data_IF_027219884351
#
_entry.id   IF_027219884351
#
_cell.length_a   1.000
_cell.length_b   1.000
_cell.length_c   1.000
_cell.angle_alpha   90.00
_cell.angle_beta   90.00
_cell.angle_gamma   90.00
#
_symmetry.space_group_name_H-M   'P 1'
#
loop_
_entity.id
_entity.type
_entity.pdbx_description
1 polymer ?
#
# COMPACT_ATOMS: atom_id res chain seq x y z
N UNK A 1 11.30 -7.12 -5.79
CA UNK A 1 11.97 -8.46 -5.48
C UNK A 1 13.15 -9.15 -6.29
N UNK A 2 13.08 -8.73 -7.27
CA UNK A 2 14.06 -9.05 -8.68
C UNK A 2 15.34 -8.13 -8.29
N UNK A 3 15.58 -7.33 -7.42
CA UNK A 3 16.86 -6.47 -7.85
C UNK A 3 18.06 -7.29 -6.61
N UNK A 4 17.49 -7.50 -5.35
CA UNK A 4 18.39 -8.66 -4.52
C UNK A 4 18.96 -10.05 -5.10
N UNK A 5 18.06 -10.48 -5.74
CA UNK A 5 18.79 -11.89 -6.67
C UNK A 5 20.20 -11.50 -7.17
N UNK A 6 20.14 -10.28 -8.15
CA UNK A 6 21.06 -10.00 -9.29
C UNK A 6 22.37 -9.64 -7.42
N UNK A 7 22.31 -9.30 -7.41
CA UNK A 7 23.48 -9.38 -6.05
C UNK A 7 24.33 -10.27 -5.59
N UNK A 8 23.32 -11.65 -4.76
CA UNK A 8 23.95 -12.41 -4.67
C UNK A 8 24.38 -13.66 -5.81
N UNK A 9 23.78 -13.28 -7.21
CA UNK A 9 24.86 -14.04 -7.75
C UNK A 9 26.13 -13.54 -8.00
N UNK A 10 26.51 -12.06 -8.00
CA UNK A 10 27.86 -11.38 -7.91
C UNK A 10 28.40 -11.57 -7.27
N UNK A 11 27.86 -12.37 -6.11
CA UNK A 11 29.23 -12.47 -4.69
C UNK A 11 29.27 -13.66 -4.96
N UNK A 12 28.59 -14.72 -5.16
CA UNK A 12 28.70 -16.70 -5.47
C UNK A 12 29.74 -16.48 -6.47
N UNK A 13 29.66 -15.59 -7.64
CA UNK A 13 30.61 -16.01 -8.68
C UNK A 13 31.92 -15.55 -8.48
N UNK A 14 32.24 -13.60 -7.49
CA UNK A 14 33.80 -13.84 -6.96
C UNK A 14 34.45 -14.94 -6.39
N UNK A 15 33.67 -15.39 -5.82
CA UNK A 15 34.19 -16.62 -3.96
C UNK A 15 34.69 -17.51 -4.93
N UNK A 16 34.08 -18.25 -5.99
CA UNK A 16 34.78 -19.31 -6.94
C UNK A 16 35.96 -18.98 -7.58
N UNK A 17 36.20 -17.57 -8.14
CA UNK A 17 36.88 -17.37 -8.91
C UNK A 17 38.24 -16.98 -7.96
N UNK A 18 38.02 -16.89 -6.35
CA UNK A 18 39.15 -16.30 -5.58
C UNK A 18 39.84 -17.89 -4.74
N UNK A 19 38.92 -18.66 -5.09
CA UNK A 19 39.38 -20.06 -4.43
C UNK A 19 40.01 -20.97 -5.31
N UNK A 20 39.72 -20.89 -6.74
CA UNK A 20 40.66 -21.62 -7.92
C UNK A 20 42.16 -20.81 -7.78
N UNK A 21 42.76 -19.89 -7.31
CA UNK A 21 43.95 -19.58 -7.64
C UNK A 21 44.96 -19.65 -6.40
N UNK A 22 44.50 -20.54 -4.98
CA UNK A 22 45.61 -20.75 -4.06
C UNK A 22 45.46 -22.32 -3.68
N UNK A 23 45.40 -23.33 -4.33
CA UNK A 23 45.62 -24.64 -4.47
C UNK A 23 46.78 -25.63 -5.46
N UNK A 24 47.78 -24.83 -4.41
CA UNK A 24 48.82 -25.41 -5.50
C UNK A 24 50.27 -25.50 -4.20
N UNK A 25 50.35 -26.64 -3.66
CA UNK A 25 51.81 -26.82 -2.75
C UNK A 25 51.63 -26.94 -1.47
N UNK A 26 51.93 -28.05 -0.36
CA UNK A 26 52.87 -28.92 -0.52
C UNK A 26 53.12 -29.92 0.95
N UNK A 27 53.03 -30.93 1.21
CA UNK A 27 54.17 -31.52 1.89
C UNK A 27 54.43 -31.27 3.22
N UNK A 28 54.44 -32.39 4.26
CA UNK A 28 54.99 -32.68 5.63
C UNK A 28 53.98 -32.96 6.82
N UNK A 29 54.52 -33.96 7.64
CA UNK A 29 54.59 -34.83 8.52
C UNK A 29 54.91 -34.41 9.87
N UNK A 30 54.20 -34.18 10.85
CA UNK A 30 54.83 -34.40 12.70
C UNK A 30 53.48 -34.21 13.60
N UNK A 31 53.62 -35.90 14.01
CA UNK A 31 52.78 -35.84 15.04
C UNK A 31 53.02 -35.23 16.15
N UNK A 32 51.56 -34.70 16.85
CA UNK A 32 51.48 -33.96 18.34
C UNK A 32 50.27 -33.97 18.67
N UNK A 33 50.16 -34.46 20.10
CA UNK A 33 49.31 -35.18 20.97
C UNK A 33 48.22 -33.81 21.02
N UNK A 34 47.04 -33.77 20.15
CA UNK A 34 45.42 -32.76 20.88
C UNK A 34 44.73 -33.81 20.78
N UNK A 35 44.51 -33.19 22.72
CA UNK A 35 42.61 -33.35 23.12
C UNK A 35 42.06 -33.69 22.12
N UNK A 36 41.68 -34.68 21.71
CA UNK A 36 40.75 -35.01 20.65
C UNK A 36 39.10 -34.40 20.65
N UNK A 37 39.44 -33.10 20.69
CA UNK A 37 37.88 -32.46 19.73
C UNK A 37 36.46 -33.62 20.13
N UNK A 38 35.26 -32.95 20.92
CA UNK A 38 34.78 -33.69 20.54
C UNK A 38 33.92 -32.78 19.23
N UNK A 39 34.36 -32.41 18.61
CA UNK A 39 33.90 -31.78 17.18
C UNK A 39 32.73 -32.97 16.58
N UNK A 40 31.34 -32.36 17.41
CA UNK A 40 30.16 -32.79 17.28
C UNK A 40 30.07 -32.50 15.97
N UNK A 41 30.43 -33.52 14.84
CA UNK A 41 29.57 -33.17 13.28
C UNK A 41 28.48 -32.83 12.95
N UNK A 42 28.03 -31.73 13.00
CA UNK A 42 26.91 -31.06 12.99
C UNK A 42 26.71 -30.94 10.90
N UNK A 43 25.42 -31.85 10.95
CA UNK A 43 24.65 -32.03 9.77
C UNK A 43 25.19 -30.74 9.15
N UNK A 44 25.62 -30.87 7.69
CA UNK A 44 24.81 -29.79 6.54
C UNK A 44 24.46 -30.27 6.49
N UNK A 45 23.39 -29.06 5.50
CA UNK A 45 22.04 -29.71 4.87
C UNK A 45 21.99 -29.25 3.82
N UNK A 46 22.84 -30.41 3.29
CA UNK A 46 22.72 -30.11 1.17
C UNK A 46 21.90 -29.31 0.83
N UNK A 47 20.63 -29.09 0.94
CA UNK A 47 19.28 -28.82 0.47
C UNK A 47 19.05 -27.45 0.15
N UNK A 48 19.74 -26.75 1.20
CA UNK A 48 19.80 -24.93 1.60
C UNK A 48 20.72 -24.67 1.42
N UNK A 49 20.72 -23.54 0.15
CA UNK A 49 22.37 -23.33 -0.05
C UNK A 49 22.03 -21.90 1.06
N UNK A 50 23.40 -21.95 1.68
CA UNK A 50 23.83 -20.74 2.26
C UNK A 50 23.77 -20.32 3.81
N UNK A 51 22.69 -21.44 4.66
CA UNK A 51 22.88 -21.40 6.57
C UNK A 51 24.29 -21.54 6.75
N UNK A 52 25.21 -21.24 6.25
CA UNK A 52 26.78 -21.41 6.91
C UNK A 52 26.95 -21.15 8.34
N UNK A 53 27.52 -21.12 9.24
CA UNK A 53 27.57 -20.68 10.58
C UNK A 53 28.11 -18.98 10.93
N UNK A 54 27.53 -18.40 9.62
CA UNK A 54 28.06 -16.94 9.83
C UNK A 54 27.17 -16.10 9.55
N UNK A 55 25.77 -16.35 10.25
CA UNK A 55 24.42 -16.26 10.95
C UNK A 55 25.07 -15.06 12.09
N UNK A 56 25.48 -13.76 11.92
CA UNK A 56 25.98 -12.86 12.66
C UNK A 56 24.19 -12.18 13.32
N UNK A 57 23.59 -12.43 14.09
CA UNK A 57 22.38 -12.55 14.58
C UNK A 57 22.13 -10.94 13.93
N UNK A 58 23.51 -10.28 14.50
CA UNK A 58 23.55 -8.89 14.36
C UNK A 58 23.24 -8.14 13.18
N UNK A 59 23.52 -8.71 12.34
CA UNK A 59 23.72 -8.05 10.65
C UNK A 59 22.38 -8.80 10.77
N UNK A 60 21.61 -9.95 10.39
CA UNK A 60 20.62 -10.21 10.31
C UNK A 60 19.52 -9.01 10.67
N UNK A 61 19.74 -8.78 12.13
CA UNK A 61 18.44 -8.15 12.86
C UNK A 61 18.84 -6.73 12.11
N UNK A 62 20.27 -6.04 11.67
CA UNK A 62 19.65 -4.78 11.66
C UNK A 62 19.57 -4.37 9.61
N UNK A 63 19.30 -6.30 9.16
CA UNK A 63 19.01 -6.19 7.76
C UNK A 63 17.29 -6.17 7.88
N UNK A 64 17.08 -7.22 8.82
CA UNK A 64 15.32 -7.29 8.96
C UNK A 64 14.46 -6.35 9.88
N UNK A 65 15.59 -4.88 10.39
CA UNK A 65 14.41 -4.35 11.27
C UNK A 65 13.72 -2.86 10.29
N UNK A 66 14.47 -2.89 9.38
CA UNK A 66 13.16 -1.90 7.62
C UNK A 66 12.51 -2.84 8.00
N UNK A 67 12.16 -3.98 7.73
CA UNK A 67 11.43 -4.97 6.92
C UNK A 67 10.23 -5.27 7.74
N UNK A 68 10.80 -5.04 9.16
CA UNK A 68 9.58 -5.41 10.48
C UNK A 68 8.72 -3.42 10.69
N UNK A 69 9.86 -2.92 10.28
CA UNK A 69 8.60 -1.16 11.26
C UNK A 69 8.21 -0.92 9.82
N UNK A 70 7.98 -1.38 8.30
CA UNK A 70 7.20 -1.14 7.05
C UNK A 70 6.29 -2.22 7.70
N UNK A 71 6.40 -3.46 8.07
CA UNK A 71 5.35 -4.17 8.12
C UNK A 71 4.48 -3.85 9.16
N UNK A 72 5.14 -2.90 10.43
CA UNK A 72 4.66 -2.53 11.80
C UNK A 72 3.38 -1.76 11.19
N UNK A 73 3.96 -0.74 10.36
CA UNK A 73 3.40 0.47 9.89
C UNK A 73 2.04 0.18 8.87
N UNK A 74 2.14 -1.30 8.07
CA UNK A 74 0.81 -2.02 7.33
C UNK A 74 0.14 -2.41 8.61
N UNK A 75 0.63 -3.43 9.25
CA UNK A 75 -0.33 -3.37 10.69
C UNK A 75 -1.21 -2.95 11.39
N UNK A 76 -0.56 -1.86 11.60
CA UNK A 76 -0.97 -0.45 12.42
C UNK A 76 -2.03 0.53 11.61
N UNK A 77 -1.79 0.30 10.27
CA UNK A 77 -2.76 1.02 9.35
C UNK A 77 -4.10 0.37 9.13
N UNK A 78 -3.97 -1.32 9.12
CA UNK A 78 -5.04 -2.61 8.77
C UNK A 78 -5.92 -2.29 10.52
N UNK A 79 -5.26 -2.31 11.19
CA UNK A 79 -6.28 -2.62 12.67
C UNK A 79 -7.26 -0.95 12.79
N UNK A 80 -5.96 -0.16 12.88
CA UNK A 80 -7.30 1.40 12.62
C UNK A 80 -8.22 1.59 11.52
N UNK A 81 -8.19 1.28 10.50
CA UNK A 81 -9.07 1.20 9.18
C UNK A 81 -10.12 -0.21 9.83
N UNK A 82 -9.36 -1.23 10.04
CA UNK A 82 -10.84 -2.09 11.11
C UNK A 82 -11.63 -1.71 12.31
N UNK A 83 -10.71 -1.02 13.13
CA UNK A 83 -11.47 -1.35 13.97
C UNK A 83 -12.19 0.25 13.94
N UNK A 84 -12.01 1.08 12.81
CA UNK A 84 -13.18 1.93 12.09
C UNK A 84 -14.52 1.46 11.44
N UNK A 85 -14.01 0.56 10.60
CA UNK A 85 -15.42 -0.06 10.16
C UNK A 85 -15.87 -1.22 11.54
N UNK A 86 -15.29 -1.55 12.55
CA UNK A 86 -15.71 -2.25 13.25
C UNK A 86 -17.09 -1.34 14.31
N UNK A 87 -16.68 -0.39 14.19
CA UNK A 87 -17.51 1.06 15.24
C UNK A 87 -18.28 1.31 14.38
N UNK A 88 -18.24 1.31 12.99
CA UNK A 88 -19.54 1.76 11.87
C UNK A 88 -20.63 0.71 12.11
N UNK A 89 -20.49 -0.50 12.37
CA UNK A 89 -21.74 -1.26 12.72
C UNK A 89 -21.66 -1.44 13.77
N UNK A 90 -21.22 -0.90 14.98
CA UNK A 90 -21.30 -0.96 16.23
C UNK A 90 -21.99 -0.10 16.34
N UNK A 91 -22.00 1.30 15.64
CA UNK A 91 -23.07 2.63 16.08
C UNK A 91 -24.85 1.96 14.77
N UNK A 92 -24.41 1.63 14.01
CA UNK A 92 -25.59 1.04 13.40
C UNK A 92 -26.28 0.18 14.36
N UNK A 93 -26.18 -0.79 14.98
CA UNK A 93 -26.46 -1.87 15.95
C UNK A 93 -27.44 -1.35 17.26
N UNK A 94 -26.88 0.27 17.64
CA UNK A 94 -27.45 0.79 18.83
C UNK A 94 -28.33 1.87 18.58
N UNK A 95 -27.85 3.13 17.50
CA UNK A 95 -28.38 4.07 16.95
C UNK A 95 -29.52 3.71 15.87
N UNK A 96 -29.87 2.81 15.26
CA UNK A 96 -30.86 2.53 13.97
C UNK A 96 -32.22 2.52 14.72
N UNK A 97 -33.06 2.87 14.36
CA UNK A 97 -34.30 2.41 14.67
C UNK A 97 -35.14 1.15 14.34
N UNK A 98 -34.93 0.10 12.96
CA UNK A 98 -34.80 -0.73 12.52
C UNK A 98 -33.94 -1.36 12.23
N UNK A 99 -32.95 -1.55 13.24
CA UNK A 99 -31.38 -2.08 13.23
C UNK A 99 -31.42 -3.80 12.24
N UNK A 100 -32.30 -4.46 11.95
CA UNK A 100 -32.49 -5.26 11.57
C UNK A 100 -31.91 -5.45 9.60
N UNK A 101 -33.24 -4.31 9.02
CA UNK A 101 -32.89 -4.02 7.65
C UNK A 101 -31.97 -3.33 7.35
N UNK A 102 -31.72 -1.84 8.70
CA UNK A 102 -30.11 -1.10 8.69
C UNK A 102 -28.69 -2.24 8.27
N UNK A 103 -28.69 -2.86 9.14
CA UNK A 103 -27.21 -3.72 9.14
C UNK A 103 -27.54 -4.99 7.95
N UNK A 104 -28.65 -5.13 7.21
CA UNK A 104 -28.59 -5.92 5.94
C UNK A 104 -28.72 -5.07 5.16
N UNK A 105 -29.32 -4.02 4.96
CA UNK A 105 -28.58 -2.74 3.87
C UNK A 105 -27.09 -2.43 3.95
N UNK A 106 -26.81 -2.47 4.88
CA UNK A 106 -25.17 -1.98 4.75
C UNK A 106 -24.36 -3.19 4.42
N UNK A 107 -24.66 -4.37 4.87
CA UNK A 107 -24.16 -5.35 4.24
C UNK A 107 -23.99 -5.43 2.85
N UNK A 108 -25.25 -5.33 2.46
CA UNK A 108 -25.45 -5.14 0.71
C UNK A 108 -24.75 -4.36 0.30
N UNK A 109 -24.72 -3.00 0.65
CA UNK A 109 -23.72 -1.70 -0.06
C UNK A 109 -21.81 -2.16 0.17
N UNK A 110 -21.46 -2.64 1.60
CA UNK A 110 -20.41 -3.02 1.68
C UNK A 110 -19.58 -4.91 0.96
N UNK A 111 -20.74 -5.61 0.27
CA UNK A 111 -20.37 -5.96 -0.64
C UNK A 111 -20.30 -5.49 -1.84
N UNK A 112 -21.18 -4.73 -2.00
CA UNK A 112 -21.02 -3.82 -3.53
C UNK A 112 -19.23 -3.25 -3.20
N UNK A 113 -19.23 -2.27 -2.25
CA UNK A 113 -17.77 -1.92 -2.28
C UNK A 113 -16.63 -2.65 -2.32
N UNK A 114 -16.91 -3.69 -1.42
CA UNK A 114 -15.36 -4.69 -1.29
C UNK A 114 -15.31 -4.96 -2.85
N UNK A 115 -16.04 -5.72 -3.87
CA UNK A 115 -15.97 -6.18 -5.59
C UNK A 115 -15.03 -5.16 -5.77
N UNK A 116 -15.92 -4.05 -5.83
CA UNK A 116 -14.97 -2.62 -6.65
C UNK A 116 -13.64 -2.50 -5.93
N UNK A 117 -13.80 -2.72 -4.77
CA UNK A 117 -12.12 -2.49 -4.17
C UNK A 117 -11.33 -3.33 -4.49
N UNK A 118 -11.35 -4.66 -4.66
CA UNK A 118 -10.46 -5.60 -5.60
C UNK A 118 -10.10 -5.46 -7.19
N UNK A 119 -11.47 -4.59 -7.61
CA UNK A 119 -10.63 -4.37 -9.07
C UNK A 119 -9.75 -2.94 -9.17
N UNK A 120 -9.92 -2.17 -8.04
CA UNK A 120 -8.57 -1.15 -7.57
C UNK A 120 -7.63 -1.70 -7.28
N UNK A 121 -7.63 -3.18 -6.20
CA UNK A 121 -6.32 -3.29 -5.67
C UNK A 121 -5.57 -3.96 -6.99
N UNK A 122 -6.06 -4.16 -8.03
CA UNK A 122 -5.02 -4.58 -9.14
C UNK A 122 -4.30 -3.52 -9.75
N UNK A 123 -5.06 -2.15 -9.93
CA UNK A 123 -4.08 -0.96 -10.34
C UNK A 123 -3.52 -0.47 -9.05
N UNK A 124 -3.76 -0.79 -7.93
CA UNK A 124 -2.96 -0.12 -6.97
C UNK A 124 -1.74 -1.11 -6.81
N UNK A 125 -1.99 -2.59 -6.89
CA UNK A 125 -0.39 -3.04 -7.42
C UNK A 125 0.64 -2.57 -8.39
N UNK A 126 -0.34 -2.61 -9.27
CA UNK A 126 0.43 -2.20 -10.48
C UNK A 126 1.21 -0.78 -10.34
N UNK A 127 0.85 0.41 -9.80
CA UNK A 127 0.95 1.39 -9.56
C UNK A 127 2.24 1.06 -8.25
N UNK A 128 2.23 0.22 -7.51
CA UNK A 128 3.64 -0.04 -6.44
C UNK A 128 4.84 -0.75 -7.16
N UNK A 129 3.90 -1.25 -8.03
CA UNK A 129 5.67 -2.40 -8.96
C UNK A 129 5.84 -1.13 -9.82
N UNK A 130 5.43 -0.50 -10.74
CA UNK A 130 5.86 0.60 -11.63
C UNK A 130 6.79 1.49 -10.91
N UNK A 131 6.41 2.24 -10.12
CA UNK A 131 6.74 3.46 -9.25
C UNK A 131 8.07 2.73 -8.23
N UNK A 132 7.60 1.70 -7.84
CA UNK A 132 9.08 1.09 -7.09
C UNK A 132 10.28 0.69 -8.63
N UNK A 133 9.73 -0.15 -9.78
CA UNK A 133 10.72 -0.10 -10.59
C UNK A 133 11.30 1.25 -11.19
N UNK A 134 10.95 2.01 -11.40
CA UNK A 134 11.15 3.25 -11.91
C UNK A 134 11.99 4.46 -10.52
N UNK A 135 12.10 4.28 -9.45
CA UNK A 135 12.86 4.39 -8.60
C UNK A 135 13.87 3.65 -8.21
N UNK A 136 13.85 2.41 -8.74
CA UNK A 136 15.30 1.29 -8.60
C UNK A 136 16.30 1.54 -9.76
N UNK A 137 15.67 2.49 -10.74
CA UNK A 137 16.80 3.07 -11.80
C UNK A 137 18.15 3.15 -11.27
N UNK A 138 19.22 3.00 -12.00
CA UNK A 138 20.32 3.23 -11.54
C UNK A 138 20.91 5.21 -11.82
N UNK A 139 19.83 6.27 -12.84
CA UNK A 139 19.88 7.19 -12.54
C UNK A 139 20.06 7.70 -11.58
N UNK A 140 20.72 9.25 -11.64
CA UNK A 140 20.47 9.86 -10.45
C UNK A 140 19.71 10.27 -10.03
N UNK A 141 19.14 10.21 -8.57
CA UNK A 141 17.85 10.50 -7.52
C UNK A 141 17.04 11.47 -8.21
N UNK A 142 16.86 12.48 -8.61
CA UNK A 142 16.35 13.44 -9.48
C UNK A 142 15.40 12.75 -10.40
N UNK A 143 16.28 12.00 -11.34
CA UNK A 143 15.81 11.73 -12.86
C UNK A 143 14.96 10.27 -12.67
N UNK A 144 15.56 9.89 -11.58
CA UNK A 144 14.38 8.46 -11.05
C UNK A 144 13.35 8.86 -10.24
N UNK A 145 13.35 9.99 -9.50
CA UNK A 145 11.79 10.51 -8.95
C UNK A 145 10.80 11.54 -9.98
N UNK A 146 11.99 11.42 -10.77
CA UNK A 146 11.19 12.59 -12.69
C UNK A 146 9.98 11.54 -13.16
N UNK A 147 11.02 10.23 -13.18
CA UNK A 147 10.41 9.31 -14.09
C UNK A 147 9.02 8.32 -13.27
N UNK A 148 9.17 8.00 -12.19
CA UNK A 148 8.92 7.71 -10.91
C UNK A 148 7.12 8.55 -11.19
N UNK A 149 7.48 9.86 -11.25
CA UNK A 149 5.89 11.13 -10.79
C UNK A 149 5.36 11.00 -12.68
N UNK A 150 6.19 10.54 -13.12
CA UNK A 150 5.79 10.80 -14.73
C UNK A 150 4.56 9.59 -14.98
N UNK A 151 5.03 8.31 -13.96
CA UNK A 151 4.63 7.20 -13.90
C UNK A 151 3.41 6.90 -13.51
N UNK A 152 3.62 7.72 -12.13
CA UNK A 152 2.27 7.60 -11.13
C UNK A 152 1.22 8.97 -11.86
N UNK A 153 1.68 9.85 -12.39
CA UNK A 153 0.52 10.24 -12.79
C UNK A 153 -0.24 9.89 -13.68
N UNK A 154 0.29 9.28 -14.83
CA UNK A 154 -0.48 8.23 -16.26
C UNK A 154 -1.02 7.07 -15.13
N UNK A 155 -0.68 6.21 -14.07
CA UNK A 155 -1.57 5.61 -13.01
C UNK A 155 -2.49 6.38 -12.57
N UNK A 156 -2.74 7.17 -12.20
CA UNK A 156 -3.55 7.60 -11.16
C UNK A 156 -4.28 8.52 -12.47
N UNK A 157 -4.43 8.64 -13.70
CA UNK A 157 -5.08 8.93 -14.58
C UNK A 157 -5.88 7.81 -14.61
N UNK A 158 -5.63 6.57 -15.38
CA UNK A 158 -6.00 4.98 -14.86
C UNK A 158 -7.20 5.10 -13.67
N UNK A 159 -6.50 5.00 -12.93
CA UNK A 159 -7.70 4.88 -11.94
C UNK A 159 -8.72 5.90 -11.64
N UNK A 160 -8.32 7.32 -12.23
CA UNK A 160 -9.70 7.99 -12.07
C UNK A 160 -10.44 7.70 -12.99
N UNK A 161 -9.77 7.13 -14.70
CA UNK A 161 -10.88 6.50 -15.65
C UNK A 161 -12.04 5.59 -14.58
N UNK A 162 -11.23 4.59 -14.06
CA UNK A 162 -11.46 3.30 -13.55
C UNK A 162 -12.55 3.70 -12.48
N UNK A 163 -12.39 4.21 -11.42
CA UNK A 163 -13.15 5.09 -10.59
C UNK A 163 -14.51 5.35 -11.28
N UNK A 164 -14.21 6.28 -12.40
CA UNK A 164 -15.56 6.96 -12.91
C UNK A 164 -16.23 5.84 -13.66
N UNK A 165 -15.88 4.60 -14.43
CA UNK A 165 -16.44 3.96 -15.13
C UNK A 165 -16.90 3.13 -13.97
N UNK A 166 -16.88 2.50 -13.15
CA UNK A 166 -17.09 2.49 -12.05
C UNK A 166 -18.56 3.01 -11.31
N UNK A 167 -18.03 4.17 -11.15
CA UNK A 167 -19.69 5.09 -10.57
C UNK A 167 -20.12 4.62 -11.56
N UNK A 168 -20.11 5.33 -13.16
CA UNK A 168 -20.98 5.17 -13.92
C UNK A 168 -21.74 3.76 -13.82
N UNK A 169 -21.19 2.44 -13.68
CA UNK A 169 -21.87 1.29 -13.74
C UNK A 169 -22.91 0.97 -12.44
N UNK A 170 -21.92 1.87 -11.48
CA UNK A 170 -23.32 1.55 -9.59
C UNK A 170 -24.44 2.49 -10.14
N UNK A 171 -24.29 3.35 -11.32
CA UNK A 171 -25.67 4.50 -11.40
C UNK A 171 -26.50 3.88 -12.38
N UNK A 172 -26.04 3.42 -12.93
CA UNK A 172 -26.89 2.41 -14.42
C UNK A 172 -27.37 1.38 -13.88
N UNK A 173 -26.41 0.27 -13.27
CA UNK A 173 -26.39 -0.55 -12.83
C UNK A 173 -26.65 -1.11 -11.48
N UNK A 174 -26.40 -0.17 -10.70
CA UNK A 174 -26.99 -0.42 -9.08
C UNK A 174 -27.95 -0.92 -8.72
N UNK A 175 -29.05 -0.71 -9.27
CA UNK A 175 -30.57 -1.44 -8.84
C UNK A 175 -30.78 -2.71 -8.92
N UNK A 176 -29.82 -2.98 -10.43
CA UNK A 176 -29.85 -4.36 -10.46
C UNK A 176 -28.62 -5.11 -9.61
N UNK A 177 -27.89 -4.28 -9.28
CA UNK A 177 -26.75 -5.28 -8.13
C UNK A 177 -26.87 -5.08 -7.15
N UNK A 178 -28.38 -4.45 -6.51
CA UNK A 178 -28.86 -4.67 -5.04
C UNK A 178 -29.90 -5.79 -4.82
N UNK A 179 -30.34 -5.66 -6.34
CA UNK A 179 -31.69 -6.89 -6.28
C UNK A 179 -30.96 -8.67 -6.31
N UNK A 180 -29.26 -8.64 -7.06
CA UNK A 180 -28.53 -9.84 -7.03
C UNK A 180 -28.12 -10.14 -5.43
N UNK A 181 -28.33 -9.30 -4.47
CA UNK A 181 -27.61 -9.30 -3.59
C UNK A 181 -28.74 -9.69 -2.08
N UNK A 182 -30.19 -9.32 -2.61
CA UNK A 182 -31.24 -9.08 -1.61
C UNK A 182 -32.29 -9.08 -2.13
N UNK A 183 -33.39 -10.42 -1.81
CA UNK A 183 -34.35 -10.65 -2.38
C UNK A 183 -35.57 -9.82 -1.08
N UNK A 184 -35.41 -8.95 0.21
CA UNK A 184 -36.28 -8.22 1.02
C UNK A 184 -36.39 -7.07 0.41
N UNK A 185 -37.75 -6.77 0.41
CA UNK A 185 -38.17 -5.27 -0.39
C UNK A 185 -38.01 -3.85 0.40
N UNK A 186 -37.50 -4.07 1.63
CA UNK A 186 -36.99 -3.36 2.74
C UNK A 186 -35.84 -3.12 2.96
N UNK A 187 -34.86 -3.63 2.79
CA UNK A 187 -33.60 -3.90 2.23
C UNK A 187 -33.03 -3.23 1.38
N UNK A 188 -33.84 -2.91 0.16
CA UNK A 188 -33.69 -2.60 -1.54
C UNK A 188 -33.71 -1.31 -1.26
N UNK A 189 -34.96 -0.84 -0.61
CA UNK A 189 -35.39 0.16 -0.27
C UNK A 189 -34.72 1.08 0.40
N UNK A 190 -34.04 0.84 1.62
CA UNK A 190 -32.74 1.63 1.93
C UNK A 190 -31.91 1.27 1.02
N UNK A 191 -31.38 0.53 0.51
CA UNK A 191 -29.77 0.40 -0.12
C UNK A 191 -29.86 1.22 -1.03
N UNK A 192 -30.78 1.05 -2.29
CA UNK A 192 -30.82 1.27 -3.09
C UNK A 192 -29.98 2.73 -3.38
N UNK A 193 -31.14 4.04 -2.67
CA UNK A 193 -30.90 5.08 -2.26
C UNK A 193 -29.78 5.58 -2.11
N UNK A 194 -28.74 4.79 -1.35
CA UNK A 194 -27.23 5.17 -1.09
C UNK A 194 -26.49 4.80 -2.28
N UNK A 195 -26.63 3.87 -3.03
CA UNK A 195 -25.86 3.58 -4.13
C UNK A 195 -25.39 4.44 -5.04
N UNK A 196 -26.87 5.17 -5.98
CA UNK A 196 -26.27 6.36 -5.88
C UNK A 196 -25.94 7.58 -5.75
N UNK A 197 -26.62 8.35 -4.36
CA UNK A 197 -26.08 9.27 -3.94
C UNK A 197 -24.73 8.77 -3.36
N UNK A 198 -24.34 7.51 -2.63
CA UNK A 198 -23.35 7.88 -1.89
C UNK A 198 -22.10 6.62 -2.51
N UNK A 199 -22.49 5.62 -2.98
CA UNK A 199 -21.74 4.88 -3.28
C UNK A 199 -20.70 5.16 -4.91
N UNK A 200 -22.11 5.54 -5.51
CA UNK A 200 -21.20 5.29 -6.71
C UNK A 200 -20.52 6.99 -6.94
N UNK A 201 -20.65 8.36 -6.20
CA UNK A 201 -19.77 9.15 -6.19
C UNK A 201 -18.19 9.11 -5.15
N UNK A 202 -18.10 8.05 -3.97
CA UNK A 202 -17.25 7.63 -2.91
C UNK A 202 -16.15 7.28 -4.12
N UNK A 203 -16.65 5.95 -5.18
CA UNK A 203 -15.98 5.08 -5.41
C UNK A 203 -14.95 5.81 -6.32
N UNK A 204 -14.76 6.86 -6.94
CA UNK A 204 -14.18 7.54 -7.64
C UNK A 204 -13.29 8.21 -6.79
N UNK A 205 -13.34 8.65 -5.73
CA UNK A 205 -12.82 9.17 -4.64
C UNK A 205 -11.90 8.07 -4.21
N UNK A 206 -12.03 6.82 -3.54
CA UNK A 206 -11.91 5.49 -2.90
C UNK A 206 -11.00 4.83 -4.29
N UNK A 207 -10.97 5.37 -5.56
CA UNK A 207 -10.31 4.81 -6.56
C UNK A 207 -8.88 5.26 -6.86
N UNK A 208 -9.01 7.00 -6.39
CA UNK A 208 -7.78 7.47 -6.68
C UNK A 208 -6.71 7.65 -4.82
N UNK A 209 -7.27 7.06 -4.20
CA UNK A 209 -7.21 6.53 -2.68
C UNK A 209 -6.48 5.15 -2.72
N UNK A 210 -6.83 4.26 -3.56
CA UNK A 210 -5.97 3.04 -3.71
C UNK A 210 -4.94 3.26 -4.53
N UNK A 211 -5.07 4.14 -5.98
CA UNK A 211 -3.78 4.02 -6.21
C UNK A 211 -2.65 5.02 -5.78
N UNK A 212 -3.20 5.96 -4.97
CA UNK A 212 -2.25 6.77 -4.18
C UNK A 212 -1.46 5.61 -2.92
N UNK A 213 -2.54 5.13 -2.59
CA UNK A 213 -2.21 4.09 -1.70
C UNK A 213 -0.78 3.31 -2.40
N UNK A 214 -1.25 2.23 -3.20
CA UNK A 214 -0.03 1.86 -4.11
C UNK A 214 1.11 2.70 -4.65
N UNK A 215 1.05 3.70 -5.01
CA UNK A 215 2.06 4.79 -5.31
C UNK A 215 3.27 5.35 -4.12
N UNK A 216 2.34 5.26 -2.92
CA UNK A 216 3.15 5.56 -1.50
C UNK A 216 4.01 4.96 -1.18
N UNK A 217 3.33 3.25 -1.03
CA UNK A 217 3.91 2.23 -0.69
C UNK A 217 5.05 1.70 -1.90
N UNK A 218 4.75 1.94 -2.96
CA UNK A 218 5.62 1.67 -3.99
C UNK A 218 7.27 2.66 -4.00
N UNK A 219 6.84 4.02 -3.45
CA UNK A 219 8.31 4.66 -3.21
C UNK A 219 8.50 4.55 -1.36
N UNK A 220 7.63 3.50 -1.15
CA UNK A 220 8.19 3.01 0.90
C UNK A 220 8.26 3.71 1.61
N UNK A 221 7.03 4.96 1.49
CA UNK A 221 6.82 5.33 2.80
C UNK A 221 5.43 5.33 3.74
N UNK A 222 6.12 3.75 3.96
CA UNK A 222 4.36 3.13 4.48
C UNK A 222 4.39 4.25 6.28
N UNK A 223 5.31 5.01 7.04
CA UNK A 223 5.12 5.28 8.02
C UNK A 223 4.20 6.37 7.44
N UNK A 224 3.92 7.51 6.59
CA UNK A 224 3.26 8.40 6.55
C UNK A 224 1.68 7.84 6.37
N UNK A 225 1.77 6.75 5.49
CA UNK A 225 0.41 5.77 5.18
C UNK A 225 -0.56 5.91 6.08
N UNK A 226 0.62 5.23 7.60
CA UNK A 226 -0.12 4.50 8.78
C UNK A 226 -0.38 5.74 9.56
N UNK A 227 0.32 6.70 9.96
CA UNK A 227 -0.03 8.30 10.14
C UNK A 227 -1.61 8.99 10.10
N UNK A 228 -1.14 8.41 8.59
CA UNK A 228 -2.59 9.36 7.50
C UNK A 228 -3.51 8.64 7.58
N UNK A 229 -3.74 7.12 7.93
CA UNK A 229 -4.81 6.25 7.82
C UNK A 229 -5.63 6.11 9.28
N UNK A 230 -4.05 6.71 10.29
CA UNK A 230 -4.84 6.36 11.58
C UNK A 230 -5.28 7.79 12.02
N UNK A 231 -4.98 8.91 11.64
CA UNK A 231 -5.64 10.64 11.52
C UNK A 231 -6.93 10.42 10.78
N UNK A 232 -7.05 9.48 9.93
CA UNK A 232 -8.45 9.64 8.72
C UNK A 232 -9.26 8.68 10.17
N UNK A 233 -8.74 7.87 10.28
CA UNK A 233 -10.02 6.92 10.65
C UNK A 233 -10.42 7.55 12.47
N UNK A 234 -9.54 8.48 12.94
CA UNK A 234 -10.05 8.88 14.41
C UNK A 234 -10.70 9.97 13.82
N UNK A 235 -10.57 11.12 12.67
CA UNK A 235 -11.47 12.03 12.25
C UNK A 235 -12.60 11.55 11.85
N UNK A 236 -12.95 10.20 11.22
CA UNK A 236 -14.08 9.90 11.35
C UNK A 236 -15.07 9.16 12.33
N UNK A 237 -13.90 7.94 13.09
CA UNK A 237 -14.79 7.81 14.04
C UNK A 237 -15.15 8.94 15.26
N UNK A 238 -14.52 10.25 15.42
CA UNK A 238 -14.91 11.53 15.97
C UNK A 238 -16.53 11.57 15.45
N UNK A 239 -16.49 11.56 14.08
CA UNK A 239 -17.54 11.71 13.70
C UNK A 239 -19.12 11.08 14.03
N UNK A 240 -18.58 9.97 14.31
CA UNK A 240 -19.90 9.26 14.63
C UNK A 240 -20.45 9.22 16.04
N UNK A 241 -18.83 9.44 17.24
CA UNK A 241 -19.34 9.61 17.95
C UNK A 241 -19.85 11.15 18.55
N UNK A 242 -20.00 12.37 17.33
CA UNK A 242 -20.81 13.17 17.59
C UNK A 242 -22.09 12.99 17.48
N UNK A 243 -22.21 12.05 16.47
CA UNK A 243 -23.42 11.88 15.72
C UNK A 243 -24.34 11.08 16.98
N UNK A 244 -23.63 10.13 17.57
CA UNK A 244 -23.90 9.78 18.68
C UNK A 244 -24.58 10.39 19.61
N UNK A 245 -24.17 11.57 20.32
CA UNK A 245 -24.41 12.73 21.28
C UNK A 245 -25.51 13.40 20.39
N UNK A 246 -26.74 13.25 19.32
CA UNK A 246 -27.00 14.13 18.74
C UNK A 246 -26.86 14.59 17.86
N UNK A 247 -25.45 15.23 17.74
CA UNK A 247 -25.20 16.28 16.56
C UNK A 247 -24.88 15.54 14.99
N UNK A 248 -26.54 15.65 15.00
CA UNK A 248 -26.40 14.96 12.98
C UNK A 248 -27.58 15.38 12.65
N UNK A 249 -27.89 16.01 12.00
CA UNK A 249 -28.79 16.34 11.10
C UNK A 249 -29.75 15.65 10.97
N UNK A 250 -31.42 16.31 11.41
CA UNK A 250 -32.36 15.99 11.98
C UNK A 250 -32.90 14.70 10.87
N UNK A 251 -32.38 14.69 9.27
CA UNK A 251 -33.14 13.98 8.65
C UNK A 251 -32.32 13.01 8.14
N UNK A 252 -30.56 12.98 9.12
CA UNK A 252 -29.61 11.36 8.52
C UNK A 252 -30.49 10.42 9.61
N UNK A 253 -30.60 9.04 9.13
CA UNK A 253 -30.55 7.74 9.44
C UNK A 253 -29.48 7.19 9.61
N UNK A 254 -29.06 6.39 10.59
CA UNK A 254 -28.05 5.82 11.28
C UNK A 254 -27.45 5.15 9.87
N UNK A 255 -27.64 4.23 9.36
CA UNK A 255 -27.37 4.39 8.42
C UNK A 255 -26.66 5.11 6.79
N UNK A 256 -27.36 6.36 6.87
CA UNK A 256 -26.57 7.65 6.11
C UNK A 256 -25.42 8.09 7.16
N UNK A 257 -25.72 8.04 8.32
CA UNK A 257 -24.78 8.85 8.94
C UNK A 257 -23.22 7.79 9.39
N UNK A 258 -23.46 6.22 8.99
CA UNK A 258 -22.30 5.53 9.01
C UNK A 258 -21.68 5.72 7.08
N UNK A 259 -22.34 5.96 6.45
CA UNK A 259 -21.47 5.95 5.11
C UNK A 259 -21.24 7.55 4.39
N UNK A 260 -21.55 8.22 5.36
CA UNK A 260 -21.05 9.63 5.79
C UNK A 260 -19.96 9.82 6.00
N UNK A 261 -19.69 9.06 7.11
CA UNK A 261 -18.53 8.86 7.42
C UNK A 261 -17.45 8.37 7.03
N UNK A 262 -17.76 7.06 6.69
CA UNK A 262 -16.79 6.06 5.26
C UNK A 262 -16.73 6.85 4.33
N UNK A 263 -17.05 7.89 3.91
CA UNK A 263 -16.78 9.09 2.81
C UNK A 263 -15.92 9.85 3.36
N UNK A 264 -16.37 10.19 4.62
CA UNK A 264 -15.33 11.29 5.27
C UNK A 264 -13.75 10.61 5.81
N UNK A 265 -13.88 9.65 5.74
CA UNK A 265 -12.47 8.69 6.21
C UNK A 265 -11.77 8.54 4.56
N UNK A 266 -12.32 8.54 3.44
CA UNK A 266 -11.86 8.03 2.00
C UNK A 266 -11.60 9.41 1.69
N UNK A 267 -12.46 10.94 2.06
CA UNK A 267 -11.68 12.37 1.70
C UNK A 267 -10.55 12.74 2.48
N UNK A 268 -10.54 12.19 4.04
CA UNK A 268 -9.16 12.44 4.08
C UNK A 268 -8.09 11.41 4.12
N UNK A 269 -8.33 10.71 3.41
CA UNK A 269 -6.86 9.93 2.70
C UNK A 269 -6.77 10.51 1.69
N UNK A 270 -7.56 10.82 0.57
CA UNK A 270 -7.48 11.97 -0.74
C UNK A 270 -6.65 12.85 -0.22
N UNK A 271 -7.28 13.70 0.80
CA UNK A 271 -6.41 14.94 1.13
C UNK A 271 -5.07 15.08 1.91
N UNK A 272 -4.96 13.45 2.68
CA UNK A 272 -3.40 13.33 2.94
C UNK A 272 -2.38 12.77 2.02
N UNK A 273 -3.20 12.34 0.56
CA UNK A 273 -2.28 11.84 -0.28
C UNK A 273 -2.04 12.73 -1.27
N UNK A 274 -2.84 13.79 -1.67
CA UNK A 274 -2.86 15.12 -2.22
C UNK A 274 -1.70 15.50 -2.01
N UNK A 275 -1.94 16.27 -0.33
CA UNK A 275 -0.89 17.09 0.50
C UNK A 275 0.46 15.90 0.19
N UNK A 276 0.61 15.13 0.65
CA UNK A 276 1.98 13.67 0.30
C UNK A 276 2.75 14.13 -1.44
N UNK A 277 1.60 14.05 -2.27
CA UNK A 277 1.78 13.55 -3.52
C UNK A 277 2.39 15.34 -4.08
N UNK A 278 1.63 16.39 -4.20
CA UNK A 278 2.27 17.87 -4.06
C UNK A 278 3.20 18.75 -3.28
N UNK A 279 2.72 18.46 -2.18
CA UNK A 279 3.62 19.68 -1.47
C UNK A 279 5.54 18.52 -0.37
N UNK A 280 5.21 17.66 -0.02
CA UNK A 280 5.72 17.41 1.13
C UNK A 280 6.32 15.91 0.94
N UNK A 281 6.14 15.12 -0.55
CA UNK A 281 6.51 13.61 -0.43
C UNK A 281 7.53 13.62 -1.35
N UNK A 282 8.31 11.93 -1.30
CA UNK A 282 9.13 11.78 -2.08
C UNK A 282 9.05 12.18 -4.04
N UNK A 283 7.89 12.08 -4.40
CA UNK A 283 7.71 12.56 -5.91
C UNK A 283 7.37 14.09 -6.24
N UNK A 284 7.33 14.85 -5.41
CA UNK A 284 6.80 16.38 -5.13
C UNK A 284 7.75 17.08 -6.45
N UNK A 285 7.50 17.89 -7.09
CA UNK A 285 8.18 18.97 -7.77
C UNK A 285 8.67 19.59 -7.62
N UNK A 286 10.11 19.58 -7.01
CA UNK A 286 11.32 20.34 -6.70
C UNK A 286 11.82 21.09 -7.35
N UNK A 287 11.35 21.48 -8.38
CA UNK A 287 11.94 21.83 -9.88
C UNK A 287 12.81 23.41 -8.99
N UNK A 288 12.82 23.84 -7.65
CA UNK A 288 13.05 25.60 -7.60
C UNK A 288 14.55 25.55 -6.59
N UNK A 289 15.20 24.09 -6.76
CA UNK A 289 16.61 24.13 -5.84
C UNK A 289 17.45 23.70 -6.17
N UNK A 290 17.55 23.28 -7.47
CA UNK A 290 18.50 22.69 -8.27
C UNK A 290 19.41 23.53 -10.10
N UNK A 291 18.64 24.63 -10.46
CA UNK A 291 18.98 24.81 -11.68
C UNK A 291 20.18 25.40 -11.22
N UNK A 292 21.29 25.44 -11.88
CA UNK A 292 22.21 25.78 -12.63
C UNK A 292 22.99 24.82 -13.83
N UNK A 293 22.72 25.03 -14.80
CA UNK A 293 23.31 24.48 -15.70
C UNK A 293 23.46 24.46 -17.42
N UNK A 294 22.93 25.55 -18.06
CA UNK A 294 23.40 25.58 -19.65
C UNK A 294 23.34 24.85 -20.52
N UNK A 295 22.29 24.61 -21.19
CA UNK A 295 22.51 24.01 -22.79
C UNK A 295 23.75 24.96 -23.33
N UNK A 296 25.30 24.77 -22.43
CA UNK A 296 26.11 25.17 -23.52
C UNK A 296 26.39 24.46 -25.13
N UNK A 297 25.29 24.41 -25.82
CA UNK A 297 25.83 23.96 -26.91
C UNK A 297 27.12 24.57 -27.67
N UNK A 298 28.14 23.53 -27.26
CA UNK A 298 29.59 23.56 -28.08
C UNK A 298 29.28 23.56 -29.31
N UNK A 299 29.69 24.61 -29.70
CA UNK A 299 30.46 24.96 -31.44
C UNK A 299 30.35 24.27 -31.94
N UNK A 300 29.98 23.60 -33.28
CA UNK A 300 30.33 23.08 -34.57
C UNK A 300 30.95 24.34 -35.61
N UNK A 301 32.53 24.47 -35.02
CA UNK A 301 32.79 25.03 -36.16
C UNK A 301 34.02 23.98 -36.88
N UNK A 302 33.64 24.01 -38.10
CA UNK A 302 34.39 23.28 -39.39
C UNK A 302 33.56 23.29 -40.51
N UNK A 303 33.29 24.95 -41.22
CA UNK A 303 33.90 25.21 -43.11
C UNK A 303 34.17 26.55 -43.21
#
# INVERSE_FOLDING_TARGET
MASYTIRYKVMITSYEENNNRSGGGGGGDDDEIGVSSLKRKRKEWSWWPGVGDDLNLGDTYRELTPFVKASGATILRTLSLQLFLASTTAFLGHSSVVPEVDLAAHQVLKQLYIVLSFAMDAIAIAAQQMVASSLSDKATTSQAEAEARVTADRILLWGACAGCLFALALLFEGDAAVRLLTSSPDVREAATPLVGRVLAPLQVVSSLVFVGDGILQGSQDFKYEAVAMIAASLFAGGSLLLADQGMKPEDYSALNVIWASIALLQFFRLGAFVNRYFVNGPLCDNSEEGAPASYVSKEDDGT
#
